data_IF_574816325854
#
_entry.id   IF_574816325854
#
_cell.length_a   1.000
_cell.length_b   1.000
_cell.length_c   1.000
_cell.angle_alpha   90.00
_cell.angle_beta   90.00
_cell.angle_gamma   90.00
#
_symmetry.space_group_name_H-M   'P 1'
#
loop_
_entity.id
_entity.type
_entity.pdbx_description
1 polymer ?
#
# COMPACT_ATOMS: atom_id res chain seq x y z
N UNK A 1 21.78 10.03 -17.24
CA UNK A 1 21.95 11.50 -17.63
C UNK A 1 21.23 12.43 -16.38
N UNK A 2 21.47 12.82 -16.29
CA UNK A 2 20.66 13.76 -15.07
C UNK A 2 20.05 15.06 -15.52
N UNK A 3 19.32 15.26 -15.81
CA UNK A 3 18.36 16.58 -15.43
C UNK A 3 18.68 17.46 -14.17
N UNK A 4 19.01 18.48 -14.26
CA UNK A 4 18.91 19.07 -12.83
C UNK A 4 17.85 19.56 -12.14
N UNK A 5 17.62 19.43 -10.91
CA UNK A 5 16.84 19.48 -10.31
C UNK A 5 17.14 20.38 -8.95
N UNK A 6 18.12 20.90 -8.89
CA UNK A 6 18.38 21.45 -7.32
C UNK A 6 17.58 22.80 -6.92
N UNK A 7 17.54 23.77 -8.08
CA UNK A 7 17.02 24.72 -8.15
C UNK A 7 15.36 24.04 -7.45
N UNK A 8 14.70 23.15 -7.80
CA UNK A 8 13.42 23.09 -7.32
C UNK A 8 13.18 22.40 -6.28
N UNK A 9 14.17 21.88 -5.96
CA UNK A 9 14.59 21.42 -4.67
C UNK A 9 14.38 22.16 -3.13
N UNK A 10 15.17 23.28 -3.47
CA UNK A 10 15.27 24.51 -3.00
C UNK A 10 14.52 25.58 -2.66
N UNK A 11 13.36 25.17 -3.86
CA UNK A 11 11.73 25.96 -3.72
C UNK A 11 11.37 25.43 -2.85
N UNK A 12 10.97 23.87 -3.12
CA UNK A 12 10.53 23.05 -2.61
C UNK A 12 10.56 23.17 -0.80
N UNK A 13 12.09 22.91 -0.61
CA UNK A 13 12.44 23.17 1.02
C UNK A 13 11.73 24.54 1.66
N UNK A 14 11.94 25.47 0.77
CA UNK A 14 11.73 27.05 1.08
C UNK A 14 10.02 26.95 1.61
N UNK A 15 9.21 26.77 0.56
CA UNK A 15 8.01 27.03 0.31
C UNK A 15 7.18 25.54 1.35
N UNK A 16 7.62 24.63 1.30
CA UNK A 16 6.71 23.71 1.25
C UNK A 16 7.52 22.67 2.37
N UNK A 17 8.45 23.13 3.05
CA UNK A 17 9.21 22.01 4.05
C UNK A 17 8.67 22.46 5.36
N UNK A 18 8.06 23.54 5.60
CA UNK A 18 7.34 23.62 7.13
C UNK A 18 6.43 22.91 7.24
N UNK A 19 5.55 22.45 5.90
CA UNK A 19 4.54 21.23 6.35
C UNK A 19 4.82 20.23 6.05
N UNK A 20 6.19 19.51 5.24
CA UNK A 20 6.83 18.29 5.31
C UNK A 20 7.37 18.21 6.90
N UNK A 21 8.07 18.75 7.89
CA UNK A 21 8.35 19.22 9.10
C UNK A 21 7.45 18.47 9.87
N UNK A 22 6.56 19.41 9.69
CA UNK A 22 5.08 18.87 10.85
C UNK A 22 4.04 17.66 10.33
N UNK A 23 4.34 17.09 9.32
CA UNK A 23 4.19 16.01 8.56
C UNK A 23 5.10 14.75 8.98
N UNK A 24 6.31 14.83 10.11
CA UNK A 24 7.32 14.22 9.65
C UNK A 24 7.77 13.39 8.66
N UNK A 25 7.65 14.32 7.15
CA UNK A 25 8.12 14.10 5.82
C UNK A 25 9.52 14.68 5.43
N UNK A 26 10.56 14.17 4.27
CA UNK A 26 11.51 15.11 3.49
C UNK A 26 11.12 14.37 2.20
N UNK A 27 11.63 15.16 0.96
CA UNK A 27 11.85 14.89 -0.19
C UNK A 27 12.71 13.90 -0.56
N UNK A 28 12.34 13.22 -1.62
CA UNK A 28 12.89 12.35 -1.95
C UNK A 28 12.88 12.22 -3.15
N UNK A 29 14.32 11.99 -3.96
CA UNK A 29 14.17 12.41 -6.06
C UNK A 29 14.35 10.71 -6.06
N UNK A 30 13.28 10.58 -7.26
CA UNK A 30 13.52 9.27 -7.60
C UNK A 30 13.59 10.03 -9.76
N UNK A 31 14.77 9.77 -9.93
CA UNK A 31 15.23 9.63 -11.52
C UNK A 31 14.76 8.86 -12.25
N UNK A 32 13.61 8.50 -13.37
CA UNK A 32 13.37 7.66 -14.37
C UNK A 32 13.44 8.47 -15.94
N UNK A 33 13.03 7.50 -16.77
CA UNK A 33 13.78 7.67 -18.12
C UNK A 33 13.83 9.19 -18.56
N UNK A 34 12.58 9.45 -18.62
CA UNK A 34 11.62 10.70 -19.41
C UNK A 34 11.27 11.62 -18.21
N UNK A 35 11.18 11.56 -16.96
CA UNK A 35 10.98 12.29 -15.43
C UNK A 35 11.54 12.17 -14.40
N UNK A 36 11.38 12.97 -13.27
CA UNK A 36 12.53 13.42 -12.62
C UNK A 36 11.19 13.63 -11.09
N UNK A 37 10.48 12.63 -10.48
CA UNK A 37 9.60 12.68 -9.48
C UNK A 37 9.94 13.05 -8.15
N UNK A 38 9.43 13.43 -7.67
CA UNK A 38 9.67 14.30 -5.69
C UNK A 38 8.70 13.30 -4.94
N UNK A 39 8.71 12.94 -4.49
CA UNK A 39 7.53 12.03 -3.20
C UNK A 39 8.06 12.77 -2.09
N UNK A 40 6.70 12.33 -1.35
CA UNK A 40 7.79 13.22 0.46
C UNK A 40 7.39 11.89 0.76
N UNK A 41 8.47 11.62 1.59
CA UNK A 41 8.88 10.09 2.43
C UNK A 41 8.81 10.76 3.87
N UNK A 42 8.56 9.19 4.74
CA UNK A 42 8.63 9.59 6.38
C UNK A 42 10.47 9.65 6.62
N UNK A 43 10.27 10.48 7.44
CA UNK A 43 11.27 10.53 8.01
C UNK A 43 11.84 9.01 9.01
N UNK A 44 12.87 9.65 9.61
CA UNK A 44 13.44 8.44 10.88
C UNK A 44 12.34 8.33 11.93
N UNK A 45 11.78 7.17 12.88
CA UNK A 45 10.38 7.42 13.64
C UNK A 45 9.28 7.78 13.23
N UNK A 46 8.77 7.63 11.71
CA UNK A 46 7.96 8.16 11.24
C UNK A 46 7.61 6.62 10.10
N UNK A 47 6.40 6.42 9.88
CA UNK A 47 5.74 5.21 8.95
C UNK A 47 4.62 5.93 7.76
N UNK A 48 4.35 7.53 7.90
CA UNK A 48 3.14 7.73 7.03
C UNK A 48 3.98 8.41 5.78
N UNK A 49 3.77 8.30 4.12
CA UNK A 49 4.26 9.06 3.46
C UNK A 49 3.05 9.89 3.08
N UNK A 50 3.15 10.86 2.37
CA UNK A 50 2.08 11.67 1.52
C UNK A 50 1.98 11.55 0.35
N UNK A 51 0.53 11.34 -0.07
CA UNK A 51 0.11 11.23 -1.53
C UNK A 51 0.24 12.09 -2.71
N UNK A 52 0.55 12.92 -1.98
CA UNK A 52 1.37 14.15 -2.82
C UNK A 52 2.66 13.56 -3.94
N UNK A 53 2.84 13.18 -5.10
CA UNK A 53 3.77 13.50 -5.72
C UNK A 53 4.44 14.91 -6.93
N UNK A 54 5.46 15.20 -6.97
CA UNK A 54 5.80 16.78 -7.81
C UNK A 54 6.35 15.88 -8.90
N UNK A 55 5.57 15.69 -10.16
CA UNK A 55 6.53 15.15 -11.26
C UNK A 55 7.21 16.29 -12.48
N UNK A 56 8.25 16.21 -13.03
CA UNK A 56 9.05 16.75 -14.00
C UNK A 56 8.46 16.17 -14.82
N UNK A 57 7.95 16.72 -16.32
CA UNK A 57 8.20 15.75 -17.01
C UNK A 57 8.96 16.58 -18.41
N UNK A 58 10.11 15.30 -18.68
CA UNK A 58 11.15 15.87 -19.92
C UNK A 58 10.81 15.37 -21.13
N UNK A 59 9.24 14.37 -21.77
CA UNK A 59 9.22 13.96 -22.88
C UNK A 59 8.89 15.06 -24.07
N UNK A 60 9.62 15.01 -24.71
CA UNK A 60 9.99 16.00 -26.13
C UNK A 60 10.83 17.31 -25.35
N UNK A 61 11.32 16.75 -24.49
CA UNK A 61 12.54 18.18 -24.12
C UNK A 61 13.50 17.87 -24.75
N UNK A 62 14.77 18.68 -24.85
CA UNK A 62 16.01 18.36 -25.07
C UNK A 62 16.56 17.72 -23.88
N UNK A 63 17.88 16.59 -23.89
CA UNK A 63 18.45 16.22 -22.62
C UNK A 63 19.03 17.03 -21.58
N UNK A 64 18.84 18.12 -22.11
CA UNK A 64 20.23 19.58 -21.32
C UNK A 64 18.90 19.79 -20.29
N UNK A 65 17.54 19.91 -20.97
CA UNK A 65 16.42 21.07 -20.58
C UNK A 65 16.46 20.66 -18.71
N UNK A 66 16.44 21.91 -18.07
CA UNK A 66 16.05 21.83 -16.27
C UNK A 66 14.93 21.69 -15.71
N UNK A 67 14.42 21.28 -14.55
CA UNK A 67 13.32 20.71 -14.22
C UNK A 67 13.02 22.05 -14.45
N UNK A 68 11.53 22.40 -14.84
CA UNK A 68 10.39 23.83 -14.41
C UNK A 68 9.30 23.55 -14.03
N UNK A 69 9.06 24.45 -13.15
CA UNK A 69 7.84 24.38 -12.68
C UNK A 69 6.41 24.35 -14.23
N UNK A 70 6.84 24.90 -14.78
CA UNK A 70 6.13 24.84 -16.49
C UNK A 70 5.33 23.46 -17.21
N UNK A 71 7.05 23.01 -17.12
CA UNK A 71 6.23 21.29 -17.51
C UNK A 71 6.27 20.51 -16.30
N UNK A 72 5.79 20.35 -15.30
CA UNK A 72 5.51 20.19 -13.75
C UNK A 72 3.89 19.66 -13.82
N UNK A 73 3.62 18.36 -13.10
CA UNK A 73 2.61 18.26 -12.77
C UNK A 73 2.46 17.48 -11.44
N UNK A 74 1.39 18.16 -10.68
CA UNK A 74 1.19 17.13 -9.36
C UNK A 74 0.34 15.57 -9.47
N UNK A 75 0.93 14.35 -9.24
CA UNK A 75 0.03 13.51 -8.60
C UNK A 75 -0.12 13.58 -7.25
N UNK A 76 -1.97 13.05 -7.41
CA UNK A 76 -2.09 12.64 -5.69
C UNK A 76 -3.33 11.05 -6.02
N UNK A 77 -1.93 10.30 -5.27
CA UNK A 77 -3.06 8.96 -4.80
C UNK A 77 -4.47 9.33 -4.01
N UNK A 78 -5.28 8.57 -4.44
CA UNK A 78 -6.07 8.57 -3.37
C UNK A 78 -6.26 7.12 -2.93
N UNK A 79 -6.42 7.22 -1.42
CA UNK A 79 -6.63 5.65 -0.74
C UNK A 79 -8.58 6.05 -0.08
N UNK A 80 -8.74 4.64 -0.08
CA UNK A 80 -9.77 4.27 1.00
C UNK A 80 -9.23 3.12 2.35
N UNK A 81 -9.66 4.25 3.21
CA UNK A 81 -9.19 4.05 4.69
C UNK A 81 -10.38 2.53 4.98
N UNK A 82 -9.84 1.25 5.69
CA UNK A 82 -10.96 0.16 5.90
C UNK A 82 -10.29 -0.35 7.22
N UNK A 83 -11.41 0.11 8.10
CA UNK A 83 -11.04 -0.57 9.13
C UNK A 83 -11.14 -2.42 9.30
N UNK A 84 -10.77 -3.11 9.71
CA UNK A 84 -11.13 -4.89 10.09
C UNK A 84 -11.72 -5.26 11.11
N UNK A 85 -12.81 -4.87 11.26
CA UNK A 85 -13.87 -4.73 12.77
C UNK A 85 -13.19 -4.23 13.77
N UNK A 86 -12.77 -4.51 15.14
CA UNK A 86 -12.76 -4.44 16.24
C UNK A 86 -11.50 -4.87 16.23
N UNK A 87 -10.65 -5.64 15.82
CA UNK A 87 -9.09 -5.95 15.24
C UNK A 87 -8.33 -4.84 15.77
N UNK A 88 -8.13 -3.75 16.03
CA UNK A 88 -7.53 -2.98 15.67
C UNK A 88 -6.61 -2.35 14.55
N UNK A 89 -6.63 -3.81 13.16
CA UNK A 89 -6.07 -3.46 12.00
C UNK A 89 -7.03 -2.39 10.73
N UNK A 90 -6.07 -1.75 10.13
CA UNK A 90 -6.70 -1.31 8.82
C UNK A 90 -6.07 -1.63 7.89
N UNK A 91 -7.03 -1.27 6.21
CA UNK A 91 -5.86 -1.67 5.09
C UNK A 91 -6.33 0.00 4.26
N UNK A 92 -5.80 0.32 3.43
CA UNK A 92 -5.58 1.40 2.84
C UNK A 92 -5.66 1.24 1.54
N UNK A 93 -6.66 1.09 0.81
CA UNK A 93 -7.05 0.63 -0.26
C UNK A 93 -6.78 1.94 -1.59
N UNK A 94 -5.32 1.60 -2.46
CA UNK A 94 -5.56 2.87 -3.46
C UNK A 94 -6.46 2.66 -4.32
N UNK A 95 -6.96 3.60 -4.76
CA UNK A 95 -8.61 3.86 -5.67
C UNK A 95 -7.91 4.80 -7.23
N UNK A 96 -7.23 5.71 -7.03
CA UNK A 96 -6.34 6.23 -8.31
C UNK A 96 -5.67 7.32 -8.31
N UNK A 97 -4.81 7.99 -9.10
CA UNK A 97 -3.73 8.92 -9.12
C UNK A 97 -4.57 9.89 -9.76
N UNK A 98 -4.68 11.02 -9.72
CA UNK A 98 -5.59 11.99 -9.90
C UNK A 98 -3.91 13.08 -10.73
N UNK A 99 -3.91 13.42 -12.27
CA UNK A 99 -2.93 14.37 -12.35
C UNK A 99 -3.75 15.57 -12.90
N UNK A 100 -2.42 16.91 -11.60
CA UNK A 100 -2.88 18.10 -12.11
C UNK A 100 -1.51 18.79 -13.16
N UNK A 101 -1.76 19.46 -13.69
CA UNK A 101 -1.03 20.24 -14.18
C UNK A 101 -1.06 21.43 -13.41
N UNK A 102 0.44 21.98 -13.68
CA UNK A 102 0.67 23.13 -12.52
C UNK A 102 0.33 24.55 -12.88
N UNK A 103 0.09 24.88 -14.50
CA UNK A 103 -0.38 25.68 -15.32
C UNK A 103 -0.78 27.06 -14.96
N UNK A 104 0.25 27.77 -13.77
CA UNK A 104 0.01 28.63 -12.90
C UNK A 104 1.29 29.05 -13.29
N UNK A 105 1.76 30.62 -12.47
CA UNK A 105 2.84 31.11 -12.14
C UNK A 105 3.57 30.23 -10.77
N UNK A 106 5.31 30.25 -10.71
CA UNK A 106 5.26 29.26 -9.86
C UNK A 106 5.21 29.26 -8.52
N UNK A 107 5.04 30.68 -7.76
CA UNK A 107 4.34 31.22 -6.82
C UNK A 107 3.28 30.37 -6.25
N UNK A 108 2.10 30.71 -7.17
CA UNK A 108 1.01 29.62 -6.89
C UNK A 108 0.90 28.76 -7.30
N UNK A 109 1.94 28.02 -7.84
CA UNK A 109 2.29 26.41 -7.94
C UNK A 109 2.24 26.07 -6.29
N UNK A 110 3.53 26.34 -5.73
CA UNK A 110 4.20 26.04 -4.46
C UNK A 110 3.53 26.53 -3.55
N UNK A 111 2.43 27.68 -3.62
CA UNK A 111 1.32 27.82 -2.65
C UNK A 111 0.11 26.71 -2.76
N UNK A 112 -0.03 26.80 -3.80
CA UNK A 112 -1.06 25.45 -3.97
C UNK A 112 -0.70 23.67 -3.25
N UNK A 113 0.37 23.43 -3.65
CA UNK A 113 1.37 22.19 -3.41
C UNK A 113 1.01 22.09 -2.13
N UNK A 114 1.59 23.26 -1.15
CA UNK A 114 1.88 23.28 0.19
C UNK A 114 0.37 23.09 0.88
N UNK A 115 -0.85 23.89 0.83
CA UNK A 115 -2.04 23.69 0.33
C UNK A 115 -2.59 22.22 0.44
N UNK A 116 -2.08 21.24 -0.50
CA UNK A 116 -2.30 20.28 -0.97
C UNK A 116 -1.86 19.55 0.12
N UNK A 117 -0.88 19.65 0.10
CA UNK A 117 -0.08 18.56 1.46
C UNK A 117 -0.64 18.74 2.32
N UNK A 118 -0.84 19.80 2.81
CA UNK A 118 -1.48 19.90 4.40
C UNK A 118 -2.63 19.54 4.42
N UNK A 119 -3.34 19.24 3.25
CA UNK A 119 -4.81 19.14 3.56
C UNK A 119 -5.24 17.64 2.92
N UNK A 120 -4.38 16.84 2.46
CA UNK A 120 -4.33 15.64 2.39
C UNK A 120 -3.49 14.61 3.19
N UNK A 121 -2.89 15.46 3.76
CA UNK A 121 -1.87 14.70 5.10
C UNK A 121 -1.21 13.62 4.47
N UNK A 122 -1.13 12.15 5.49
CA UNK A 122 -0.34 11.32 5.04
C UNK A 122 -1.31 10.21 4.99
N UNK A 123 -0.89 9.43 4.87
CA UNK A 123 -1.13 7.56 4.84
C UNK A 123 -0.10 6.88 5.04
N UNK A 124 -0.48 5.83 5.70
CA UNK A 124 0.41 4.95 6.21
C UNK A 124 1.09 4.07 5.51
N UNK A 125 2.32 3.67 5.22
CA UNK A 125 2.50 2.71 4.92
C UNK A 125 2.40 1.09 5.13
N UNK A 126 2.09 0.27 4.81
CA UNK A 126 1.76 -0.87 5.24
C UNK A 126 2.89 -1.68 5.55
N UNK A 127 3.99 -1.89 5.06
CA UNK A 127 4.82 -2.90 5.22
C UNK A 127 5.98 -2.00 6.52
N UNK A 128 5.53 -0.80 6.96
CA UNK A 128 6.12 -0.46 8.42
C UNK A 128 5.04 0.03 9.00
N UNK A 129 4.12 0.53 9.28
CA UNK A 129 2.97 0.82 10.21
C UNK A 129 2.41 -0.25 10.89
N UNK A 130 2.49 0.18 12.22
CA UNK A 130 2.04 -1.41 12.92
C UNK A 130 0.03 -1.75 12.86
N UNK A 131 -0.16 -2.62 12.86
CA UNK A 131 -1.17 -3.04 12.07
C UNK A 131 -1.96 -2.55 11.01
N UNK A 132 -1.60 -1.96 9.84
CA UNK A 132 -1.36 -1.43 8.71
C UNK A 132 -1.33 -2.73 7.36
N UNK A 133 -2.25 -2.66 6.96
CA UNK A 133 -1.94 -4.01 6.02
C UNK A 133 -1.90 -3.50 4.40
N UNK A 134 -0.61 -4.10 4.01
CA UNK A 134 -0.16 -3.58 2.84
C UNK A 134 -1.07 -4.17 2.02
N UNK A 135 -0.81 -5.72 1.86
CA UNK A 135 -1.94 -6.34 1.05
C UNK A 135 -3.10 -5.96 0.54
N UNK A 136 -3.65 -5.23 -0.24
CA UNK A 136 -5.48 -5.08 0.18
C UNK A 136 -6.24 -6.27 -0.07
N UNK A 137 -5.78 -7.40 -0.66
CA UNK A 137 -6.61 -8.40 -0.74
C UNK A 137 -7.30 -9.20 0.73
N UNK A 138 -5.67 -8.76 1.57
CA UNK A 138 -6.37 -9.35 2.78
C UNK A 138 -7.12 -8.81 3.59
N UNK A 139 -7.40 -7.80 3.50
CA UNK A 139 -8.42 -6.86 3.83
C UNK A 139 -9.69 -7.56 3.18
N UNK A 140 -10.13 -7.96 1.92
CA UNK A 140 -10.66 -8.34 1.43
C UNK A 140 -11.15 -9.77 1.77
N UNK A 141 -10.37 -10.59 2.02
CA UNK A 141 -10.36 -11.94 2.60
C UNK A 141 -11.04 -11.89 3.59
N UNK A 142 -10.49 -11.27 4.81
CA UNK A 142 -10.70 -10.95 5.85
C UNK A 142 -12.30 -10.73 6.16
N UNK A 143 -12.49 -9.82 5.54
CA UNK A 143 -14.16 -9.20 5.69
C UNK A 143 -14.91 -10.76 4.75
N UNK A 144 -14.17 -11.69 3.83
CA UNK A 144 -15.18 -12.69 3.60
C UNK A 144 -14.97 -13.61 4.83
N UNK A 145 -13.96 -13.66 5.39
CA UNK A 145 -14.34 -14.71 6.46
C UNK A 145 -14.66 -14.46 7.95
N UNK A 146 -14.58 -13.02 8.35
CA UNK A 146 -15.20 -12.69 9.31
C UNK A 146 -17.00 -12.58 9.41
N UNK A 147 -17.34 -12.01 8.11
CA UNK A 147 -18.93 -11.92 7.76
C UNK A 147 -19.30 -13.38 7.90
N UNK A 148 -19.17 -14.42 6.95
CA UNK A 148 -19.23 -15.68 6.31
C UNK A 148 -19.46 -16.95 6.96
N UNK A 149 -18.16 -17.05 7.66
CA UNK A 149 -17.04 -18.18 7.92
C UNK A 149 -17.05 -18.36 9.41
N UNK A 150 -16.52 -17.35 9.95
CA UNK A 150 -15.75 -17.77 11.46
C UNK A 150 -15.87 -16.39 12.00
N UNK A 151 -16.35 -16.11 13.44
CA UNK A 151 -16.31 -15.12 14.29
C UNK A 151 -14.95 -14.97 15.02
N UNK A 152 -13.94 -15.66 14.98
CA UNK A 152 -12.45 -15.51 15.31
C UNK A 152 -11.39 -15.24 14.50
N UNK A 153 -11.20 -14.49 13.77
CA UNK A 153 -10.35 -14.43 12.59
C UNK A 153 -9.08 -13.52 13.14
N UNK A 154 -8.17 -14.03 13.26
CA UNK A 154 -6.47 -13.37 13.47
C UNK A 154 -6.15 -12.61 12.45
N UNK A 155 -5.41 -11.80 12.45
CA UNK A 155 -4.46 -11.22 11.49
C UNK A 155 -3.02 -10.99 12.10
N UNK A 156 -2.13 -11.62 11.51
CA UNK A 156 -0.65 -11.43 11.67
C UNK A 156 0.38 -10.74 10.34
N UNK A 157 0.98 -10.42 10.77
CA UNK A 157 2.04 -9.94 9.77
C UNK A 157 3.51 -10.48 10.63
N UNK A 158 4.09 -10.49 9.53
CA UNK A 158 5.89 -11.01 9.70
C UNK A 158 6.02 -9.77 8.92
N UNK A 159 7.42 -8.70 9.49
CA UNK A 159 8.20 -7.83 8.66
C UNK A 159 9.57 -8.36 9.55
N UNK A 160 10.13 -9.67 9.44
CA UNK A 160 11.42 -10.72 9.54
C UNK A 160 12.00 -10.27 8.50
N UNK A 161 12.27 -9.64 7.43
CA UNK A 161 12.99 -9.25 6.18
C UNK A 161 12.05 -8.02 5.41
N UNK A 162 13.16 -7.14 5.59
CA UNK A 162 12.57 -5.42 5.07
C UNK A 162 12.41 -5.70 3.41
N UNK A 163 10.85 -5.47 3.77
CA UNK A 163 10.36 -5.50 1.93
C UNK A 163 9.65 -6.97 1.66
N UNK A 164 10.04 -8.06 2.40
CA UNK A 164 9.11 -9.15 2.95
C UNK A 164 8.14 -9.43 3.86
N UNK A 165 7.20 -8.04 3.45
CA UNK A 165 5.73 -8.71 4.41
C UNK A 165 4.80 -9.66 4.07
N UNK A 166 4.74 -11.16 5.01
CA UNK A 166 3.72 -12.11 4.96
C UNK A 166 2.71 -11.54 6.02
N UNK A 167 1.88 -11.24 5.26
CA UNK A 167 0.02 -11.03 6.12
C UNK A 167 -0.28 -12.59 6.34
N UNK A 168 -0.88 -12.90 7.19
CA UNK A 168 -1.68 -14.05 7.92
C UNK A 168 -2.85 -13.64 8.01
N UNK A 169 -4.07 -14.66 7.65
CA UNK A 169 -5.33 -14.63 8.54
C UNK A 169 -5.38 -16.29 8.87
N UNK A 170 -5.42 -16.13 10.01
CA UNK A 170 -5.95 -17.49 10.63
C UNK A 170 -7.28 -17.70 11.39
N UNK A 171 -7.75 -18.70 11.35
CA UNK A 171 -9.15 -19.22 12.23
C UNK A 171 -9.20 -20.97 12.02
N UNK A 172 -10.33 -20.53 13.20
CA UNK A 172 -10.50 -22.24 13.57
C UNK A 172 -12.16 -22.66 13.07
N UNK A 173 -12.01 -23.83 12.71
CA UNK A 173 -12.83 -24.23 12.20
C UNK A 173 -13.91 -24.99 13.15
N UNK A 174 -15.06 -24.87 12.62
CA UNK A 174 -16.41 -25.51 13.82
C UNK A 174 -15.52 -26.93 13.95
N UNK A 175 -15.00 -27.95 13.21
CA UNK A 175 -14.48 -29.21 14.02
C UNK A 175 -13.40 -28.79 14.40
N UNK A 176 -12.49 -27.50 14.85
CA UNK A 176 -11.50 -27.60 15.50
C UNK A 176 -10.51 -27.52 14.68
N UNK A 177 -10.59 -27.36 13.55
CA UNK A 177 -9.25 -27.54 12.40
C UNK A 177 -8.97 -25.91 12.38
N UNK A 178 -7.33 -25.76 12.63
CA UNK A 178 -7.00 -24.41 12.18
C UNK A 178 -6.13 -24.29 10.35
N UNK A 179 -7.08 -23.09 10.29
CA UNK A 179 -7.13 -22.51 8.93
C UNK A 179 -5.89 -21.43 9.19
N UNK A 180 -4.82 -21.51 7.63
CA UNK A 180 -4.13 -20.44 7.76
C UNK A 180 -4.10 -20.10 6.06
N UNK A 181 -4.56 -18.46 5.91
CA UNK A 181 -3.93 -18.30 4.52
C UNK A 181 -2.62 -17.20 4.65
N UNK A 182 -1.97 -17.44 3.68
CA UNK A 182 -0.58 -16.28 3.84
C UNK A 182 -0.06 -15.56 3.02
N UNK A 183 0.25 -14.13 2.83
CA UNK A 183 -0.26 -13.74 1.85
C UNK A 183 1.06 -13.00 1.65
N UNK A 184 1.85 -12.48 0.70
CA UNK A 184 2.55 -11.12 0.02
C UNK A 184 2.05 -10.46 -0.56
N UNK A 185 2.16 -8.63 -0.11
CA UNK A 185 2.29 -7.95 -1.23
C UNK A 185 2.97 -8.03 -2.66
N UNK A 186 2.13 -8.32 -3.59
CA UNK A 186 2.79 -8.39 -5.49
C UNK A 186 2.37 -9.93 -5.68
N UNK A 187 2.47 -10.74 -5.13
CA UNK A 187 2.04 -12.28 -5.10
C UNK A 187 0.66 -12.23 -6.31
N UNK A 188 0.48 -13.40 -6.90
CA UNK A 188 -0.40 -13.49 -7.49
C UNK A 188 -1.25 -14.63 -6.93
N UNK A 189 -0.90 -14.89 -6.14
CA UNK A 189 -1.44 -16.41 -5.57
C UNK A 189 -1.69 -16.12 -4.33
N UNK A 190 -2.69 -16.95 -3.25
CA UNK A 190 -2.65 -16.83 -1.65
C UNK A 190 -2.91 -18.44 -1.56
N UNK A 191 -2.47 -19.02 -0.57
CA UNK A 191 -2.35 -20.39 -0.31
C UNK A 191 -3.42 -20.77 1.03
N UNK A 192 -4.04 -21.62 1.00
CA UNK A 192 -4.87 -22.42 2.47
C UNK A 192 -4.18 -23.36 3.26
N UNK A 193 -3.72 -23.12 3.99
CA UNK A 193 -3.17 -24.17 4.49
C UNK A 193 -4.37 -24.73 5.89
N UNK A 194 -4.53 -26.26 6.06
CA UNK A 194 -5.56 -26.57 7.28
C UNK A 194 -4.54 -27.75 7.71
N UNK A 195 -4.53 -27.44 9.25
CA UNK A 195 -3.64 -28.03 10.08
C UNK A 195 -1.99 -28.13 9.51
N UNK A 196 -1.50 -27.40 9.12
CA UNK A 196 -0.04 -27.07 8.29
C UNK A 196 0.45 -27.47 7.30
N UNK A 197 -1.11 -28.35 6.28
CA UNK A 197 -0.33 -29.00 5.19
C UNK A 197 -1.67 -27.99 3.98
N UNK A 198 -0.27 -28.08 3.02
CA UNK A 198 -1.25 -27.06 1.67
C UNK A 198 -2.64 -27.55 1.61
N UNK A 199 -3.50 -27.10 1.87
CA UNK A 199 -5.13 -27.83 1.03
C UNK A 199 -5.28 -27.13 -0.03
N UNK A 200 -5.15 -25.80 -0.61
CA UNK A 200 -5.11 -25.34 -2.03
C UNK A 200 -4.34 -24.12 -1.55
N UNK A 201 -4.06 -24.03 -3.50
CA UNK A 201 -3.99 -22.17 -3.63
C UNK A 201 -4.78 -21.66 -4.64
N UNK A 202 -4.75 -20.01 -4.96
CA UNK A 202 -5.97 -19.44 -5.18
C UNK A 202 -5.05 -18.54 -6.12
N UNK A 203 -5.93 -17.76 -7.26
CA UNK A 203 -5.37 -16.32 -7.12
C UNK A 203 -5.97 -15.16 -6.10
N UNK A 204 -5.41 -14.28 -5.89
CA UNK A 204 -5.50 -13.49 -4.41
C UNK A 204 -6.96 -12.86 -4.75
N UNK A 205 -7.38 -12.25 -5.80
CA UNK A 205 -8.55 -11.49 -6.16
C UNK A 205 -9.93 -12.48 -6.14
N UNK A 206 -9.38 -13.75 -6.55
CA UNK A 206 -10.28 -14.73 -6.88
C UNK A 206 -11.28 -14.92 -5.61
N UNK A 207 -12.28 -13.88 -5.22
CA UNK A 207 -13.18 -14.22 -3.83
C UNK A 207 -14.05 -15.10 -3.90
N UNK A 208 -14.71 -15.13 -5.12
CA UNK A 208 -15.87 -16.51 -5.29
C UNK A 208 -15.43 -17.43 -5.31
N UNK A 209 -13.97 -17.89 -5.88
CA UNK A 209 -13.74 -19.45 -5.59
C UNK A 209 -13.08 -19.55 -4.16
N UNK A 210 -12.63 -19.09 -3.28
CA UNK A 210 -12.03 -18.71 -2.05
C UNK A 210 -13.15 -19.19 -1.13
N UNK A 211 -15.24 -18.42 -1.58
CA UNK A 211 -15.99 -18.66 -0.71
C UNK A 211 -16.44 -20.31 -1.36
N UNK A 212 -16.54 -20.82 -2.65
CA UNK A 212 -16.63 -22.05 -2.78
C UNK A 212 -16.28 -23.25 -1.74
N UNK A 213 -14.85 -22.72 -2.02
CA UNK A 213 -13.59 -23.95 -1.15
C UNK A 213 -13.72 -24.18 0.44
N UNK A 214 -14.06 -22.32 1.02
CA UNK A 214 -14.60 -22.49 2.21
C UNK A 214 -15.67 -22.85 3.14
N UNK A 215 -16.51 -23.09 1.92
CA UNK A 215 -18.23 -24.21 1.93
C UNK A 215 -17.65 -25.66 2.14
N UNK A 216 -17.11 -26.00 0.88
CA UNK A 216 -16.95 -27.83 1.00
C UNK A 216 -15.82 -28.05 1.78
N UNK A 217 -14.67 -27.04 2.78
CA UNK A 217 -14.02 -27.31 3.53
C UNK A 217 -15.19 -27.41 4.69
N UNK A 218 -15.72 -26.68 5.15
CA UNK A 218 -17.30 -26.58 6.22
C UNK A 218 -17.25 -28.23 6.25
N UNK A 219 -18.37 -28.40 5.49
CA UNK A 219 -18.87 -29.43 4.89
C UNK A 219 -18.19 -30.86 4.84
N UNK A 220 -17.40 -31.15 4.93
CA UNK A 220 -16.38 -31.90 4.70
C UNK A 220 -15.24 -32.70 5.77
N UNK A 221 -15.63 -34.04 6.25
CA UNK A 221 -14.45 -34.03 6.84
C UNK A 221 -13.47 -34.45 6.33
N UNK A 222 -11.94 -33.93 6.54
CA UNK A 222 -10.90 -34.37 5.78
C UNK A 222 -10.60 -35.76 6.33
N UNK A 223 -10.50 -36.57 5.23
CA UNK A 223 -10.46 -38.46 5.03
C UNK A 223 -9.42 -38.16 5.90
N UNK A 224 -8.53 -38.67 7.46
CA UNK A 224 -7.16 -38.89 7.70
C UNK A 224 -6.74 -39.31 6.62
N UNK A 225 -5.66 -38.41 5.99
CA UNK A 225 -4.57 -39.35 5.03
C UNK A 225 -3.34 -40.12 6.05
N UNK A 226 -3.66 -41.01 5.73
CA UNK A 226 -3.28 -42.34 6.54
C UNK A 226 -1.72 -42.17 6.43
N UNK A 227 -1.13 -41.63 7.69
CA UNK A 227 0.15 -41.59 7.85
C UNK A 227 1.19 -43.40 8.04
N UNK A 228 1.15 -43.74 6.66
CA UNK A 228 1.48 -45.09 6.21
C UNK A 228 2.85 -45.06 6.87
N UNK A 229 3.39 -45.45 7.86
CA UNK A 229 4.94 -45.21 8.65
C UNK A 229 6.19 -45.50 7.42
#
# INVERSE_FOLDING_TARGET
MTHDIEGRLADIDREIGPVLERLGLEPAVTYEKDDIRVGFVPKEGNTCFSPITVVFDFVGLPEWYEATWVHAYIEKDTFSRRALGETGWESWKFLHTYHYKTGRSDVETLKWLRELVATEGVVPDGARTPNCIENPYVADLYRLLSTRFFDDVQIDQDLSAPGEVVESLSFVDDLGREGRFSMRPGDVHVTLFVDGEVFQTFEQDDLPKVRLVLRDLRNTPLSSQSVTP
#
